data_IF_617633511880
#
_entry.id   IF_617633511880
#
_cell.length_a   1.000
_cell.length_b   1.000
_cell.length_c   1.000
_cell.angle_alpha   90.00
_cell.angle_beta   90.00
_cell.angle_gamma   90.00
#
_symmetry.space_group_name_H-M   'P 1'
#
loop_
_entity.id
_entity.type
_entity.pdbx_description
1 polymer ?
#
# COMPACT_ATOMS: atom_id res chain seq x y z
N UNK A 1 -24.40 23.56 30.60
CA UNK A 1 -23.81 23.08 32.21
C UNK A 1 -22.90 22.64 31.38
N UNK A 2 -21.48 22.88 32.07
CA UNK A 2 -20.16 21.66 31.57
C UNK A 2 -20.19 20.84 32.49
N UNK A 3 -19.83 19.81 32.72
CA UNK A 3 -19.39 18.45 34.06
C UNK A 3 -18.20 19.09 34.59
N UNK A 4 -18.20 19.07 35.51
CA UNK A 4 -16.78 20.18 36.11
C UNK A 4 -15.84 18.69 36.17
N UNK A 5 -16.48 17.35 36.13
CA UNK A 5 -15.49 15.90 36.60
C UNK A 5 -15.25 15.75 37.64
N UNK A 6 -15.79 16.64 38.96
CA UNK A 6 -15.97 16.39 40.24
C UNK A 6 -16.36 15.05 40.36
N UNK A 7 -16.03 14.27 41.89
CA UNK A 7 -16.72 12.98 42.10
C UNK A 7 -18.01 12.93 42.56
N UNK A 8 -19.18 12.51 41.83
CA UNK A 8 -20.52 12.76 42.74
C UNK A 8 -20.59 12.48 43.47
N UNK A 9 -20.39 12.73 45.12
CA UNK A 9 -20.22 12.30 46.47
C UNK A 9 -21.82 11.94 47.06
N UNK A 10 -22.80 11.40 46.43
CA UNK A 10 -24.22 10.88 46.60
C UNK A 10 -24.15 9.31 46.52
N UNK A 11 -24.87 8.74 46.78
CA UNK A 11 -25.24 7.20 47.03
C UNK A 11 -25.45 7.37 45.65
N UNK A 12 -25.01 6.15 44.62
CA UNK A 12 -25.19 6.09 43.06
C UNK A 12 -26.35 5.24 43.56
N UNK A 13 -27.71 5.27 42.52
CA UNK A 13 -28.41 4.65 42.26
C UNK A 13 -28.54 3.44 42.02
N UNK A 14 -29.39 2.41 42.22
CA UNK A 14 -29.49 0.78 42.83
C UNK A 14 -28.24 -0.15 41.27
N UNK A 15 -29.28 0.79 40.42
CA UNK A 15 -28.96 0.56 38.86
C UNK A 15 -27.21 0.38 38.53
N UNK A 16 -26.74 1.91 39.00
CA UNK A 16 -25.82 2.39 38.36
C UNK A 16 -24.39 1.83 39.25
N UNK A 17 -24.58 1.53 40.93
CA UNK A 17 -24.06 0.49 41.35
C UNK A 17 -23.98 -0.76 41.13
N UNK A 18 -24.86 -1.33 40.67
CA UNK A 18 -25.28 -3.07 39.94
C UNK A 18 -24.62 -3.07 38.75
N UNK A 19 -24.72 -2.06 38.11
CA UNK A 19 -23.85 -2.11 36.80
C UNK A 19 -22.36 -1.62 36.60
N UNK A 20 -21.86 -0.82 37.60
CA UNK A 20 -20.39 -0.92 37.90
C UNK A 20 -19.71 -2.00 38.11
N UNK A 21 -20.29 -3.16 39.74
CA UNK A 21 -20.08 -4.70 39.83
C UNK A 21 -19.35 -5.21 38.51
N UNK A 22 -20.78 -5.15 37.71
CA UNK A 22 -20.83 -6.22 36.22
C UNK A 22 -20.23 -5.60 35.20
N UNK A 23 -19.49 -3.99 35.16
CA UNK A 23 -19.45 -3.55 34.27
C UNK A 23 -17.95 -3.87 33.04
N UNK A 24 -17.01 -4.94 34.35
CA UNK A 24 -16.01 -5.62 33.83
C UNK A 24 -15.94 -6.83 32.57
N UNK A 25 -17.71 -7.34 33.06
CA UNK A 25 -18.05 -8.74 32.32
C UNK A 25 -19.01 -8.23 30.97
N UNK A 26 -18.50 -7.04 30.79
CA UNK A 26 -19.04 -6.43 29.46
C UNK A 26 -18.55 -7.22 28.27
N UNK A 27 -18.90 -7.44 26.85
CA UNK A 27 -18.17 -7.78 25.85
C UNK A 27 -16.74 -7.15 25.22
N UNK A 28 -17.15 -6.07 25.47
CA UNK A 28 -15.81 -5.03 25.20
C UNK A 28 -14.43 -5.79 26.20
N UNK A 29 -14.01 -6.18 27.03
CA UNK A 29 -13.75 -7.20 28.03
C UNK A 29 -13.51 -8.63 27.91
N UNK A 30 -14.14 -9.03 27.39
CA UNK A 30 -13.97 -10.21 27.04
C UNK A 30 -13.16 -11.21 26.95
N UNK A 31 -12.12 -10.95 25.35
CA UNK A 31 -11.04 -11.57 25.57
C UNK A 31 -9.87 -11.45 26.63
N UNK A 32 -9.55 -9.99 27.26
CA UNK A 32 -9.46 -10.27 28.06
C UNK A 32 -9.35 -10.64 29.57
N UNK A 33 -10.79 -11.36 29.60
CA UNK A 33 -11.30 -12.03 30.74
C UNK A 33 -10.42 -13.44 30.51
N UNK A 34 -11.07 -14.13 29.03
CA UNK A 34 -10.78 -15.29 28.56
C UNK A 34 -9.33 -15.37 28.72
N UNK A 35 -8.54 -14.73 28.43
CA UNK A 35 -7.18 -14.30 28.83
C UNK A 35 -6.43 -14.81 30.30
N UNK A 36 -7.16 -14.00 30.69
CA UNK A 36 -6.98 -13.96 32.13
C UNK A 36 -7.13 -15.12 33.37
N UNK A 37 -8.49 -15.84 32.89
CA UNK A 37 -8.98 -17.00 33.19
C UNK A 37 -8.43 -18.22 32.41
N UNK A 38 -7.63 -17.99 31.48
CA UNK A 38 -6.55 -19.11 30.73
C UNK A 38 -5.58 -19.06 31.77
N UNK A 39 -4.71 -17.65 32.01
CA UNK A 39 -3.62 -17.82 33.05
C UNK A 39 -3.84 -18.03 34.50
N UNK A 40 -5.13 -18.17 35.09
CA UNK A 40 -5.30 -18.47 36.25
C UNK A 40 -5.37 -20.13 36.05
N UNK A 41 -5.99 -20.65 35.03
CA UNK A 41 -6.18 -22.12 34.66
C UNK A 41 -4.61 -23.11 34.73
N UNK A 42 -3.68 -22.08 34.18
CA UNK A 42 -2.55 -22.73 34.55
C UNK A 42 -1.45 -22.52 35.54
N UNK A 43 -1.73 -21.33 36.14
CA UNK A 43 -1.28 -20.69 37.84
C UNK A 43 -2.23 -20.08 38.56
N UNK A 44 -2.65 -20.58 39.46
CA UNK A 44 -3.73 -19.83 40.46
C UNK A 44 -3.08 -18.38 40.80
N UNK A 45 -1.44 -18.58 41.08
CA UNK A 45 -0.69 -17.34 41.73
C UNK A 45 -0.69 -15.91 40.88
N UNK A 46 -1.00 -16.40 38.87
CA UNK A 46 -0.64 -15.35 38.03
C UNK A 46 -1.97 -14.28 38.27
N UNK A 47 -2.51 -14.27 38.72
CA UNK A 47 -4.00 -13.41 38.71
C UNK A 47 -4.43 -12.93 40.16
N UNK A 48 -4.58 -11.56 40.51
CA UNK A 48 -4.62 -11.01 41.50
C UNK A 48 -5.67 -11.54 42.57
N UNK A 49 -5.98 -11.26 43.71
CA UNK A 49 -6.32 -12.27 44.61
C UNK A 49 -8.29 -12.07 44.38
N UNK A 50 -8.34 -11.07 44.62
CA UNK A 50 -10.07 -10.65 43.71
C UNK A 50 -10.74 -11.57 42.77
N UNK A 51 -9.90 -11.71 42.04
CA UNK A 51 -9.39 -12.67 40.60
C UNK A 51 -9.52 -14.02 40.57
N UNK A 52 -8.71 -14.68 41.79
CA UNK A 52 -8.97 -15.77 42.39
C UNK A 52 -10.43 -16.50 42.87
N UNK A 53 -10.61 -15.23 43.62
CA UNK A 53 -12.10 -16.02 44.53
C UNK A 53 -13.13 -16.02 43.58
N UNK A 54 -13.30 -14.81 42.62
CA UNK A 54 -14.20 -15.11 41.04
C UNK A 54 -14.29 -16.40 40.39
N UNK A 55 -12.87 -17.09 39.84
CA UNK A 55 -12.83 -17.74 38.84
C UNK A 55 -12.91 -19.36 39.40
N UNK A 56 -12.23 -19.04 40.88
CA UNK A 56 -12.81 -20.55 42.04
C UNK A 56 -13.82 -20.93 41.88
N UNK A 57 -15.07 -19.40 42.44
CA UNK A 57 -16.54 -19.43 42.46
C UNK A 57 -16.74 -20.29 40.87
N UNK A 58 -16.66 -19.77 39.79
CA UNK A 58 -16.96 -19.70 38.37
C UNK A 58 -17.18 -21.27 38.28
N UNK A 59 -15.69 -21.72 38.92
CA UNK A 59 -15.30 -23.62 38.63
C UNK A 59 -15.27 -23.88 37.30
N UNK A 60 -14.44 -23.42 36.50
CA UNK A 60 -14.60 -24.01 35.20
C UNK A 60 -13.34 -24.43 34.45
N UNK A 61 -13.38 -25.39 34.22
CA UNK A 61 -12.44 -26.60 33.40
C UNK A 61 -11.26 -25.98 32.91
N UNK A 62 -10.11 -25.82 33.26
CA UNK A 62 -8.81 -25.54 32.65
C UNK A 62 -8.74 -25.58 31.26
N UNK A 63 -9.04 -26.58 30.68
CA UNK A 63 -9.51 -27.39 28.94
C UNK A 63 -10.19 -26.15 28.23
N UNK A 64 -11.28 -25.95 28.94
CA UNK A 64 -12.34 -25.01 28.54
C UNK A 64 -11.78 -23.56 28.30
N UNK A 65 -11.15 -23.18 29.53
CA UNK A 65 -10.75 -21.86 30.10
C UNK A 65 -9.43 -21.64 28.70
N UNK A 66 -8.64 -22.52 28.25
CA UNK A 66 -7.65 -22.59 27.49
C UNK A 66 -8.06 -22.64 25.92
N UNK A 67 -9.06 -23.01 25.71
CA UNK A 67 -9.78 -23.25 24.40
C UNK A 67 -10.18 -21.82 23.66
N UNK A 68 -11.17 -21.62 25.15
CA UNK A 68 -12.16 -20.16 25.22
C UNK A 68 -10.86 -18.87 24.66
N UNK A 69 -9.48 -18.62 24.74
CA UNK A 69 -8.41 -17.58 25.53
C UNK A 69 -7.55 -17.55 23.79
N UNK A 70 -7.71 -18.67 22.94
CA UNK A 70 -7.37 -19.26 21.97
C UNK A 70 -8.31 -18.66 20.57
N UNK A 71 -9.44 -18.06 21.11
CA UNK A 71 -10.14 -17.22 20.40
C UNK A 71 -11.36 -18.04 19.42
N UNK A 72 -12.52 -17.91 18.70
CA UNK A 72 -12.89 -18.67 17.61
C UNK A 72 -12.53 -19.78 17.05
N UNK A 73 -12.60 -21.04 16.41
CA UNK A 73 -12.09 -21.71 15.83
C UNK A 73 -12.41 -21.52 14.58
N UNK A 74 -13.44 -20.62 14.12
CA UNK A 74 -13.88 -19.97 13.11
C UNK A 74 -13.45 -18.92 12.41
N UNK A 75 -12.37 -18.48 13.22
CA UNK A 75 -11.71 -17.39 13.08
C UNK A 75 -10.52 -17.87 12.17
N UNK A 76 -10.98 -17.00 10.52
CA UNK A 76 -10.09 -17.39 9.22
C UNK A 76 -8.39 -16.60 9.47
N UNK A 77 -7.69 -17.36 9.60
CA UNK A 77 -6.25 -17.05 9.49
C UNK A 77 -5.73 -16.42 8.24
N UNK A 78 -6.52 -16.25 7.41
CA UNK A 78 -6.40 -15.41 6.19
C UNK A 78 -6.90 -13.96 6.33
N UNK A 79 -7.15 -13.80 7.31
CA UNK A 79 -8.19 -12.37 7.55
C UNK A 79 -7.82 -11.06 8.58
N UNK A 80 -7.90 -10.26 7.95
CA UNK A 80 -8.04 -9.79 6.80
C UNK A 80 -7.30 -10.10 5.82
N UNK A 81 -7.64 -10.19 4.54
CA UNK A 81 -6.82 -10.56 3.69
C UNK A 81 -5.83 -9.39 2.86
N UNK A 82 -4.74 -9.24 3.20
CA UNK A 82 -4.06 -8.42 2.48
C UNK A 82 -4.46 -8.23 1.09
N UNK A 83 -4.81 -7.11 0.31
CA UNK A 83 -4.86 -6.83 -1.15
C UNK A 83 -4.00 -6.91 -2.00
N UNK A 84 -3.58 -8.61 -1.94
CA UNK A 84 -2.36 -8.31 -2.84
C UNK A 84 -2.53 -8.76 -4.17
N UNK A 85 -3.02 -7.64 -5.23
CA UNK A 85 -2.06 -7.83 -6.68
C UNK A 85 -1.08 -7.20 -6.45
N UNK A 86 0.18 -7.27 -7.33
CA UNK A 86 1.39 -7.08 -7.40
C UNK A 86 1.17 -5.54 -7.70
N UNK A 87 0.18 -5.33 -8.62
CA UNK A 87 0.12 -3.89 -8.75
C UNK A 87 -0.59 -2.84 -7.98
N UNK A 88 -1.39 -3.45 -7.23
CA UNK A 88 -2.04 -3.14 -5.45
C UNK A 88 -0.85 -2.62 -4.17
N UNK A 89 0.41 -3.67 -4.38
CA UNK A 89 1.18 -3.74 -3.24
C UNK A 89 2.06 -1.93 -3.89
N UNK A 90 2.39 -2.34 -5.24
CA UNK A 90 3.30 -1.36 -5.98
C UNK A 90 2.39 0.24 -5.69
N UNK A 91 0.88 0.07 -5.39
CA UNK A 91 0.15 1.14 -5.50
C UNK A 91 -0.02 1.78 -4.12
N UNK A 92 0.12 0.74 -2.90
CA UNK A 92 0.52 1.26 -1.59
C UNK A 92 1.82 1.04 -1.04
N UNK A 93 2.60 1.10 -1.60
CA UNK A 93 4.04 1.30 -1.24
C UNK A 93 4.72 0.63 0.03
N UNK A 94 3.67 -0.95 0.31
CA UNK A 94 4.09 -1.65 1.32
C UNK A 94 5.08 -3.14 0.08
N UNK A 95 6.21 -2.36 -0.08
CA UNK A 95 7.56 -2.75 -1.20
C UNK A 95 8.00 -4.30 -0.38
N UNK A 96 7.44 -4.95 0.96
CA UNK A 96 8.24 -5.60 1.42
C UNK A 96 7.42 -6.79 0.96
N UNK A 97 6.45 -6.64 0.33
CA UNK A 97 5.43 -7.81 -0.26
C UNK A 97 6.10 -8.13 -1.59
N UNK A 98 6.64 -7.01 -2.38
CA UNK A 98 7.22 -7.01 -3.69
C UNK A 98 8.82 -7.16 -3.76
N UNK A 99 9.42 -7.25 -2.86
CA UNK A 99 10.87 -7.64 -2.58
C UNK A 99 11.20 -9.32 -2.95
N UNK A 100 10.44 -10.15 -2.36
CA UNK A 100 10.62 -11.67 -2.53
C UNK A 100 10.17 -12.23 -3.68
N UNK A 101 9.24 -11.75 -4.43
CA UNK A 101 8.61 -12.05 -5.70
C UNK A 101 9.23 -11.26 -6.74
N UNK A 102 10.30 -10.23 -7.08
CA UNK A 102 11.07 -9.63 -7.59
C UNK A 102 11.99 -10.33 -7.43
N UNK A 103 12.65 -10.20 -6.34
CA UNK A 103 14.10 -11.68 -6.40
C UNK A 103 14.22 -12.81 -6.86
N UNK A 104 12.81 -13.61 -6.94
CA UNK A 104 12.74 -14.66 -7.45
C UNK A 104 12.86 -14.06 -9.06
N UNK A 105 12.03 -13.51 -9.95
CA UNK A 105 11.50 -13.45 -11.07
C UNK A 105 13.34 -12.47 -11.80
N UNK A 106 13.94 -12.08 -10.96
CA UNK A 106 15.39 -11.71 -11.22
C UNK A 106 16.20 -12.81 -11.23
N UNK A 107 16.02 -13.31 -10.14
CA UNK A 107 17.34 -14.46 -10.39
C UNK A 107 16.69 -15.90 -11.53
N UNK A 108 15.19 -15.77 -12.43
CA UNK A 108 15.00 -16.75 -13.33
C UNK A 108 14.82 -15.96 -14.42
N UNK A 109 15.66 -14.70 -14.47
CA UNK A 109 15.58 -13.99 -15.70
C UNK A 109 16.70 -13.75 -15.76
N UNK A 110 18.07 -13.79 -14.69
CA UNK A 110 19.38 -14.04 -14.62
C UNK A 110 20.49 -15.06 -14.15
N UNK A 111 20.42 -16.22 -14.43
CA UNK A 111 20.73 -17.05 -13.40
C UNK A 111 22.42 -17.60 -13.50
N UNK A 112 22.59 -16.92 -12.27
CA UNK A 112 23.85 -17.10 -11.54
C UNK A 112 24.49 -16.02 -10.91
N UNK A 113 23.92 -14.77 -11.35
CA UNK A 113 24.48 -13.25 -10.11
C UNK A 113 24.94 -13.93 -9.12
N UNK A 114 25.88 -12.99 -8.58
CA UNK A 114 26.04 -13.33 -7.15
C UNK A 114 25.32 -12.31 -5.94
N UNK A 115 25.13 -13.43 -4.55
CA UNK A 115 23.80 -12.83 -3.79
C UNK A 115 23.57 -11.11 -4.34
N UNK A 116 25.05 -10.72 -3.71
CA UNK A 116 24.70 -8.97 -3.53
C UNK A 116 24.70 -8.31 -4.55
N UNK A 117 24.67 -8.74 -5.83
CA UNK A 117 24.39 -7.98 -7.46
C UNK A 117 22.93 -8.32 -7.27
N UNK A 118 22.16 -9.60 -7.16
CA UNK A 118 20.85 -9.39 -7.10
C UNK A 118 20.35 -8.53 -6.22
N UNK A 119 20.61 -8.25 -4.90
CA UNK A 119 20.07 -7.00 -4.14
C UNK A 119 20.02 -6.10 -4.40
N UNK A 120 21.14 -6.04 -5.05
CA UNK A 120 21.21 -4.58 -5.84
C UNK A 120 20.49 -4.27 -6.99
N UNK A 121 19.78 -5.33 -8.06
CA UNK A 121 19.26 -5.03 -8.75
C UNK A 121 17.61 -5.15 -8.28
N UNK A 122 17.30 -5.97 -7.41
CA UNK A 122 15.96 -5.56 -6.89
C UNK A 122 15.84 -4.70 -6.16
N UNK A 123 16.75 -3.73 -5.75
CA UNK A 123 16.55 -2.27 -5.11
C UNK A 123 16.98 -1.16 -6.01
N UNK A 124 17.57 -1.53 -7.52
CA UNK A 124 17.47 -0.73 -8.22
C UNK A 124 16.26 -0.67 -9.24
N UNK A 125 15.58 -2.01 -9.81
CA UNK A 125 14.30 -2.44 -9.92
C UNK A 125 13.12 -1.19 -9.11
N UNK A 126 13.06 -1.72 -7.58
CA UNK A 126 11.76 -1.24 -6.72
C UNK A 126 12.03 1.05 -7.41
N UNK A 127 13.47 0.70 -7.11
CA UNK A 127 14.00 2.72 -7.08
C UNK A 127 13.08 2.83 -8.66
N UNK A 128 13.37 2.21 -9.79
CA UNK A 128 12.72 2.72 -10.93
C UNK A 128 11.18 2.44 -11.18
N UNK A 129 10.44 1.49 -10.21
CA UNK A 129 8.81 1.30 -10.07
C UNK A 129 8.28 2.28 -9.12
N UNK A 130 8.54 3.03 -8.07
CA UNK A 130 8.78 4.27 -7.82
C UNK A 130 8.65 5.23 -8.74
N UNK A 131 9.65 5.38 -9.51
CA UNK A 131 10.15 6.62 -10.53
C UNK A 131 8.77 6.52 -11.05
N UNK A 132 8.32 5.29 -11.90
CA UNK A 132 7.38 5.68 -12.73
C UNK A 132 6.17 5.62 -12.39
N UNK A 133 5.44 5.13 -11.26
CA UNK A 133 4.76 5.30 -9.85
C UNK A 133 4.37 7.21 -10.21
N UNK A 134 5.21 8.01 -9.76
CA UNK A 134 4.96 9.13 -9.76
C UNK A 134 5.15 9.61 -11.12
N UNK A 135 5.33 9.45 -11.88
CA UNK A 135 5.03 9.95 -13.25
C UNK A 135 3.63 9.92 -13.48
N UNK A 136 2.77 8.74 -13.49
CA UNK A 136 1.47 7.88 -13.34
C UNK A 136 0.59 8.78 -12.53
N UNK A 137 1.39 9.03 -11.42
CA UNK A 137 0.40 10.01 -10.35
C UNK A 137 0.45 11.64 -10.74
N UNK A 138 1.74 12.20 -11.00
CA UNK A 138 1.96 13.48 -10.77
C UNK A 138 2.29 14.21 -12.57
N UNK A 139 2.50 13.37 -13.53
CA UNK A 139 3.65 13.45 -14.77
C UNK A 139 2.53 14.44 -15.01
N UNK A 140 1.04 14.71 -14.91
CA UNK A 140 -0.05 15.69 -15.56
C UNK A 140 0.40 16.87 -14.92
N UNK A 141 1.10 17.18 -13.67
CA UNK A 141 1.30 18.40 -13.09
C UNK A 141 2.18 19.20 -14.20
N UNK A 142 3.28 18.32 -14.74
CA UNK A 142 4.09 19.03 -15.43
C UNK A 142 4.04 18.78 -17.07
N UNK A 143 2.93 18.37 -17.98
CA UNK A 143 2.74 18.07 -18.78
C UNK A 143 2.26 20.29 -19.48
N UNK A 144 2.59 20.32 -20.47
CA UNK A 144 2.86 20.98 -21.39
C UNK A 144 1.22 21.64 -21.78
N UNK A 145 -0.15 22.04 -21.11
CA UNK A 145 -1.06 22.27 -21.35
C UNK A 145 -1.54 23.74 -21.99
N UNK A 146 -0.89 24.39 -21.11
CA UNK A 146 -0.96 25.95 -21.52
C UNK A 146 -0.01 26.77 -22.69
N UNK A 147 -0.88 26.37 -24.35
CA UNK A 147 -0.12 26.92 -25.53
C UNK A 147 0.31 28.45 -25.01
N UNK A 148 -0.17 29.35 -24.17
CA UNK A 148 0.57 30.37 -23.84
C UNK A 148 1.27 30.49 -22.89
N UNK A 149 2.18 29.31 -22.12
CA UNK A 149 3.08 29.43 -21.83
C UNK A 149 3.21 30.40 -20.30
N UNK A 150 1.83 30.66 -19.73
CA UNK A 150 1.96 31.34 -18.72
C UNK A 150 1.97 30.96 -17.42
N UNK A 151 1.47 29.76 -17.41
CA UNK A 151 1.41 28.69 -16.35
C UNK A 151 2.68 28.01 -15.93
N UNK A 152 3.15 28.39 -14.91
CA UNK A 152 4.61 27.80 -14.14
C UNK A 152 4.36 26.53 -13.28
N UNK A 153 4.20 25.79 -13.81
CA UNK A 153 3.93 24.82 -12.30
C UNK A 153 5.05 24.36 -11.63
N UNK A 154 5.95 25.46 -11.18
CA UNK A 154 7.19 25.20 -10.64
C UNK A 154 7.92 24.05 -10.98
N UNK A 155 9.13 23.42 -10.39
CA UNK A 155 10.17 22.45 -10.41
C UNK A 155 8.92 21.22 -9.52
N UNK A 156 9.22 19.95 -10.50
CA UNK A 156 8.86 18.93 -9.55
C UNK A 156 9.83 17.99 -9.10
N UNK A 157 10.20 17.79 -7.79
CA UNK A 157 11.39 16.91 -7.45
C UNK A 157 10.69 15.87 -7.14
N UNK A 158 9.00 15.63 -7.27
CA UNK A 158 9.26 14.30 -7.65
C UNK A 158 9.28 13.35 -8.57
N UNK A 159 9.25 14.64 -9.72
CA UNK A 159 9.75 13.82 -10.96
C UNK A 159 11.10 13.92 -11.36
N UNK A 160 11.96 14.40 -10.32
CA UNK A 160 13.37 13.87 -10.81
C UNK A 160 14.09 12.32 -10.23
N UNK A 161 14.76 12.27 -11.43
CA UNK A 161 15.40 10.85 -11.20
C UNK A 161 16.11 10.89 -9.98
N UNK A 162 16.70 12.03 -9.48
CA UNK A 162 17.44 12.13 -8.27
C UNK A 162 16.99 11.77 -6.96
N UNK A 163 15.89 12.20 -6.94
CA UNK A 163 15.07 11.69 -5.52
C UNK A 163 14.56 9.91 -5.31
N UNK A 164 14.75 9.52 -6.87
CA UNK A 164 15.00 7.85 -6.54
C UNK A 164 16.33 7.47 -6.82
N UNK A 165 17.68 8.21 -6.63
CA UNK A 165 18.82 7.60 -6.81
C UNK A 165 19.41 7.51 -7.98
N UNK A 166 19.08 7.72 -9.10
CA UNK A 166 19.47 7.26 -10.27
C UNK A 166 20.42 9.01 -10.60
N UNK A 167 21.30 8.78 -10.66
CA UNK A 167 22.62 10.33 -11.10
C UNK A 167 22.78 10.00 -12.33
N UNK A 168 23.54 11.31 -13.16
CA UNK A 168 23.63 11.31 -14.32
C UNK A 168 24.57 9.89 -15.02
N UNK A 169 25.59 9.02 -14.21
CA UNK A 169 25.98 7.92 -14.18
C UNK A 169 25.28 7.01 -14.22
N UNK A 170 24.20 6.72 -13.57
CA UNK A 170 23.30 5.88 -13.55
C UNK A 170 22.17 5.67 -15.29
N UNK A 171 22.23 6.39 -15.84
CA UNK A 171 21.40 6.67 -16.85
C UNK A 171 21.38 5.65 -18.19
N UNK A 172 22.83 5.25 -18.06
CA UNK A 172 22.68 4.18 -18.76
C UNK A 172 22.49 2.89 -18.39
N UNK A 173 22.11 2.54 -17.35
CA UNK A 173 22.68 1.04 -16.80
C UNK A 173 20.94 0.62 -16.97
N UNK A 174 21.29 -0.60 -17.05
CA UNK A 174 19.89 -1.87 -17.63
C UNK A 174 19.35 -2.48 -16.55
N UNK A 175 18.41 -1.77 -15.92
CA UNK A 175 17.49 -2.08 -14.61
C UNK A 175 16.27 -3.33 -15.37
N UNK A 176 16.13 -4.23 -14.64
CA UNK A 176 14.89 -4.94 -14.51
C UNK A 176 13.53 -4.34 -13.87
N UNK A 177 12.61 -4.51 -15.02
CA UNK A 177 11.40 -4.09 -14.46
C UNK A 177 9.99 -4.48 -14.90
N UNK A 178 9.86 -5.50 -15.02
CA UNK A 178 9.18 -6.76 -15.25
C UNK A 178 7.91 -6.24 -15.96
N UNK A 179 8.48 -5.93 -17.16
CA UNK A 179 7.20 -5.97 -18.36
C UNK A 179 6.38 -4.31 -18.14
N UNK A 180 7.32 -3.82 -17.33
CA UNK A 180 6.16 -2.05 -17.09
C UNK A 180 6.80 -1.47 -18.31
N UNK A 181 5.84 -0.93 -18.58
CA UNK A 181 5.90 0.21 -19.92
C UNK A 181 6.13 -0.57 -21.14
N UNK A 182 5.81 -1.64 -21.20
CA UNK A 182 6.11 -2.86 -22.04
C UNK A 182 7.30 -3.07 -22.37
N UNK A 183 8.45 -3.04 -21.55
CA UNK A 183 10.14 -3.32 -21.74
C UNK A 183 9.73 -4.26 -20.29
N UNK A 184 10.86 -5.35 -20.36
CA UNK A 184 11.33 -6.54 -19.82
C UNK A 184 12.62 -5.82 -18.58
N UNK A 185 13.52 -5.25 -19.54
CA UNK A 185 14.60 -4.20 -18.53
C UNK A 185 14.58 -2.92 -19.85
N UNK A 186 14.95 -1.78 -18.81
CA UNK A 186 14.67 -0.88 -19.14
C UNK A 186 16.04 0.49 -18.76
N UNK A 187 16.71 1.42 -19.69
CA UNK A 187 17.96 1.98 -18.80
C UNK A 187 16.58 3.25 -17.99
N UNK A 188 17.47 4.31 -17.22
CA UNK A 188 16.65 5.24 -16.81
C UNK A 188 16.20 6.27 -17.64
N UNK A 189 17.39 7.06 -18.57
CA UNK A 189 17.54 7.75 -20.04
C UNK A 189 15.75 7.41 -20.79
N UNK A 190 15.84 5.94 -21.10
CA UNK A 190 14.62 5.34 -21.67
C UNK A 190 13.35 5.08 -21.62
N UNK A 191 13.49 4.81 -19.77
CA UNK A 191 12.38 5.15 -19.26
C UNK A 191 11.61 6.96 -18.89
N UNK A 192 12.54 7.59 -18.71
CA UNK A 192 12.26 9.07 -18.71
C UNK A 192 11.76 9.16 -20.24
N UNK A 193 12.42 8.86 -20.95
CA UNK A 193 11.65 9.23 -22.40
C UNK A 193 10.48 8.96 -22.70
N UNK A 194 10.04 7.75 -22.01
CA UNK A 194 8.90 6.97 -22.07
C UNK A 194 7.91 7.43 -21.34
N UNK A 195 8.36 8.04 -20.00
CA UNK A 195 7.29 8.98 -18.89
C UNK A 195 6.89 10.46 -19.73
N UNK A 196 7.83 11.03 -19.70
CA UNK A 196 7.61 12.16 -20.30
C UNK A 196 6.94 12.27 -21.60
N UNK A 197 7.35 11.50 -22.69
CA UNK A 197 6.34 11.46 -23.82
C UNK A 197 4.65 11.63 -23.52
N UNK A 198 4.66 10.07 -22.53
CA UNK A 198 3.28 9.71 -22.25
C UNK A 198 2.57 10.54 -20.93
N UNK A 199 3.41 10.83 -20.32
CA UNK A 199 2.49 11.78 -18.91
C UNK A 199 3.14 12.82 -18.88
N UNK A 200 3.90 13.80 -19.89
CA UNK A 200 4.55 15.03 -19.39
C UNK A 200 4.37 15.89 -20.69
N UNK A 201 3.64 15.44 -21.84
CA UNK A 201 3.89 15.75 -23.11
C UNK A 201 2.33 17.05 -22.91
N UNK A 202 1.82 17.27 -24.31
CA UNK A 202 0.42 18.14 -24.75
C UNK A 202 -0.31 17.77 -24.24
N UNK A 203 -0.09 17.02 -23.51
CA UNK A 203 -1.55 15.69 -23.17
C UNK A 203 -1.06 15.38 -21.52
N UNK A 204 -2.30 15.87 -20.55
CA UNK A 204 -2.28 15.37 -19.33
C UNK A 204 -2.79 14.03 -18.91
N UNK A 205 -2.61 12.54 -18.55
CA UNK A 205 -3.44 11.77 -18.26
C UNK A 205 -3.73 11.79 -16.37
N UNK A 206 -4.96 11.77 -15.94
CA UNK A 206 -5.23 11.54 -14.90
C UNK A 206 -6.21 10.24 -14.89
N UNK A 207 -5.80 9.32 -14.08
CA UNK A 207 -6.28 7.95 -14.04
C UNK A 207 -6.24 7.09 -12.80
N UNK A 208 -4.90 7.75 -11.95
CA UNK A 208 -4.46 6.85 -10.56
C UNK A 208 -5.66 7.15 -9.80
N UNK A 209 -6.83 7.36 -9.50
CA UNK A 209 -7.78 8.02 -9.06
C UNK A 209 -9.22 7.08 -9.36
N UNK A 210 -8.67 5.95 -10.20
CA UNK A 210 -9.73 5.61 -10.63
C UNK A 210 -9.81 4.11 -9.89
N UNK A 211 -10.92 3.26 -9.32
CA UNK A 211 -10.97 2.17 -8.39
C UNK A 211 -10.42 1.00 -8.78
N UNK A 212 -11.48 0.46 -9.97
CA UNK A 212 -11.07 -0.24 -10.83
C UNK A 212 -9.92 -0.80 -11.35
N UNK A 213 -9.35 -1.91 -11.03
CA UNK A 213 -7.54 -2.27 -11.20
C UNK A 213 -7.36 -2.60 -12.57
N UNK A 214 -8.94 -3.58 -13.36
CA UNK A 214 -9.24 -3.66 -14.36
C UNK A 214 -9.27 -2.28 -15.94
N UNK A 215 -10.16 -1.63 -15.01
CA UNK A 215 -10.16 -0.39 -15.49
C UNK A 215 -8.72 0.59 -15.80
N UNK A 216 -7.79 0.69 -14.31
CA UNK A 216 -6.32 1.34 -14.77
C UNK A 216 -5.41 -0.11 -15.45
N UNK A 217 -5.37 -1.24 -15.62
CA UNK A 217 -4.46 -1.53 -16.38
C UNK A 217 -4.77 -1.61 -17.93
N UNK A 218 -6.47 -1.51 -18.46
CA UNK A 218 -6.79 -1.06 -19.63
C UNK A 218 -5.79 -0.01 -20.01
N UNK A 219 -6.21 0.84 -19.34
CA UNK A 219 -5.98 2.56 -19.57
C UNK A 219 -4.40 2.30 -20.07
N UNK A 220 -3.31 1.48 -18.92
CA UNK A 220 -1.93 1.63 -18.74
C UNK A 220 -1.69 0.75 -20.19
N UNK A 221 -2.02 0.00 -20.80
CA UNK A 221 -1.62 -0.69 -21.82
C UNK A 221 -2.30 -0.08 -23.17
N UNK A 222 -2.73 0.99 -23.07
CA UNK A 222 -3.19 1.74 -24.36
C UNK A 222 -2.42 3.09 -24.35
N UNK A 223 -2.13 3.14 -23.20
CA UNK A 223 -1.10 4.85 -23.25
C UNK A 223 0.38 4.21 -23.06
N UNK A 224 0.76 3.40 -22.27
CA UNK A 224 1.97 2.98 -22.14
C UNK A 224 2.66 1.85 -23.03
N UNK A 225 3.80 2.08 -23.76
CA UNK A 225 4.38 1.40 -24.35
C UNK A 225 5.10 2.10 -25.96
N UNK A 226 6.45 1.28 -26.28
CA UNK A 226 6.95 2.45 -27.19
C UNK A 226 6.78 2.40 -28.56
N UNK A 227 5.44 1.82 -28.90
CA UNK A 227 5.12 2.17 -30.22
C UNK A 227 3.64 2.97 -29.61
N UNK A 228 3.48 3.64 -28.84
CA UNK A 228 1.96 3.88 -28.09
C UNK A 228 2.10 5.72 -28.61
N UNK A 229 3.39 6.01 -29.06
CA UNK A 229 3.28 7.79 -29.64
C UNK A 229 2.33 8.18 -30.99
N UNK A 230 1.85 9.39 -30.86
CA UNK A 230 1.06 10.05 -31.17
C UNK A 230 1.02 9.71 -32.99
N UNK A 231 1.45 9.65 -34.02
CA UNK A 231 1.75 9.46 -35.71
C UNK A 231 0.40 9.39 -36.21
N UNK A 232 0.55 10.64 -36.90
CA UNK A 232 -0.62 10.73 -38.05
C UNK A 232 0.04 10.35 -39.54
N UNK A 233 -0.38 10.15 -40.39
CA UNK A 233 -0.39 10.43 -42.14
C UNK A 233 -0.07 11.55 -42.80
N UNK A 234 0.17 11.64 -43.47
CA UNK A 234 0.31 13.11 -44.73
C UNK A 234 -1.15 13.47 -44.58
N UNK A 235 -1.82 12.32 -44.65
CA UNK A 235 -3.63 12.75 -45.14
C UNK A 235 -4.33 12.89 -43.68
N UNK A 236 -3.67 12.36 -42.93
CA UNK A 236 -4.25 12.77 -41.53
C UNK A 236 -4.15 14.34 -40.68
N UNK A 237 -2.52 14.20 -41.28
CA UNK A 237 -2.55 16.24 -40.77
C UNK A 237 -3.03 16.81 -41.81
N UNK A 238 -3.36 16.65 -42.78
CA UNK A 238 -3.78 17.78 -43.92
C UNK A 238 -5.35 17.69 -43.86
N UNK A 239 -5.87 16.46 -43.40
CA UNK A 239 -7.60 16.27 -42.71
C UNK A 239 -7.73 17.60 -41.40
N UNK A 240 -6.97 17.04 -40.33
CA UNK A 240 -6.84 17.99 -39.20
C UNK A 240 -6.84 19.46 -39.31
N UNK A 241 -5.85 19.78 -40.40
CA UNK A 241 -5.38 21.20 -40.67
C UNK A 241 -6.83 21.71 -41.54
N UNK A 242 -7.68 20.74 -42.26
CA UNK A 242 -8.82 21.54 -43.30
C UNK A 242 -10.27 21.66 -42.03
N UNK A 243 -9.83 20.98 -40.93
CA UNK A 243 -11.27 21.69 -40.08
C UNK A 243 -10.55 22.70 -39.08
N UNK A 244 -9.55 23.17 -39.13
CA UNK A 244 -8.90 23.79 -38.09
C UNK A 244 -9.60 25.42 -39.09
N UNK A 245 -9.04 25.39 -40.04
CA UNK A 245 -9.43 26.41 -40.78
C UNK A 245 -10.55 26.57 -41.59
#
# INVERSE_FOLDING_TARGET
>A
MADDGSPVNGPRSTGNAAMLETAFLYGGSAHWLEQMQAAYAKDPNSVPESWRAFFAELGDEAASATQNAKGASWKRKDWPRPAVSEQIAAFDGDWALIEPKLEKKIKSASPGMAAEEVTRAVTDSIKALMMIRAYRIRGHLAAQLDPLGLSGFGDQPELDPASYGFGPADMDRSIYIDGYLGLERATPAQMLDILRRTYCSTLGIEFMHISDPEEKAWLQERIEGPDKGVAFTREGKLAILRKLI
#
